data_IF_576897628397
#
_entry.id   IF_576897628397
#
_cell.length_a   1.000
_cell.length_b   1.000
_cell.length_c   1.000
_cell.angle_alpha   90.00
_cell.angle_beta   90.00
_cell.angle_gamma   90.00
#
_symmetry.space_group_name_H-M   'P 1'
#
loop_
_entity.id
_entity.type
_entity.pdbx_description
1 polymer ?
#
# COMPACT_ATOMS: atom_id res chain seq x y z
N UNK A 1 29.29 -15.62 -36.20
CA UNK A 1 31.05 -16.15 -36.21
C UNK A 1 31.76 -15.71 -35.30
N UNK A 2 32.49 -15.86 -34.44
CA UNK A 2 33.48 -15.23 -33.47
C UNK A 2 32.77 -14.29 -32.77
N UNK A 3 32.33 -14.03 -31.28
CA UNK A 3 33.21 -14.34 -29.77
C UNK A 3 34.70 -14.56 -30.17
N UNK A 4 34.67 -13.78 -28.52
CA UNK A 4 35.49 -13.76 -27.68
C UNK A 4 37.00 -12.55 -27.38
N UNK A 5 36.77 -11.41 -26.95
CA UNK A 5 37.72 -10.82 -26.56
C UNK A 5 37.66 -9.91 -24.90
N UNK A 6 36.25 -9.70 -24.41
CA UNK A 6 36.09 -8.73 -23.58
C UNK A 6 36.29 -9.89 -21.65
N UNK A 7 36.29 -10.89 -21.60
CA UNK A 7 36.53 -11.78 -20.62
C UNK A 7 37.78 -11.87 -19.89
N UNK A 8 38.76 -11.32 -19.81
CA UNK A 8 40.05 -11.36 -19.71
C UNK A 8 40.66 -10.58 -18.38
N UNK A 9 40.03 -9.82 -17.55
CA UNK A 9 40.62 -8.62 -16.80
C UNK A 9 39.75 -8.73 -15.58
N UNK A 10 39.02 -9.63 -15.22
CA UNK A 10 39.05 -9.84 -13.48
C UNK A 10 39.01 -11.08 -13.26
N UNK A 11 40.68 -11.61 -13.12
CA UNK A 11 41.04 -12.55 -12.13
C UNK A 11 42.41 -12.77 -11.36
N UNK A 12 43.06 -11.46 -11.49
CA UNK A 12 44.26 -11.18 -10.92
C UNK A 12 44.31 -9.59 -9.60
N UNK A 13 43.17 -10.26 -8.88
CA UNK A 13 43.48 -9.52 -7.32
C UNK A 13 43.34 -10.14 -6.07
N UNK A 14 44.15 -11.63 -6.34
CA UNK A 14 44.15 -12.61 -5.14
C UNK A 14 45.42 -12.99 -5.17
N UNK A 15 46.10 -12.42 -4.98
CA UNK A 15 47.70 -12.37 -4.07
C UNK A 15 48.60 -11.60 -3.78
N UNK A 16 48.49 -11.04 -2.03
CA UNK A 16 49.21 -10.28 -1.61
C UNK A 16 50.89 -9.94 -2.14
N UNK A 17 51.54 -8.80 -2.26
CA UNK A 17 52.62 -8.90 -0.60
C UNK A 17 52.70 -7.43 -0.66
N UNK A 18 52.59 -7.35 1.13
CA UNK A 18 53.07 -5.77 1.74
C UNK A 18 54.50 -5.86 1.94
N UNK A 19 55.08 -4.62 1.24
CA UNK A 19 56.59 -4.35 1.37
C UNK A 19 56.73 -2.77 1.85
N UNK A 20 57.67 -2.40 2.53
CA UNK A 20 57.42 -1.05 3.76
C UNK A 20 58.10 -0.16 3.05
N UNK A 21 57.57 0.68 2.52
CA UNK A 21 58.08 2.47 2.41
C UNK A 21 57.37 3.56 1.39
N UNK A 22 57.25 4.77 2.02
CA UNK A 22 56.99 5.45 1.53
C UNK A 22 55.57 6.27 1.62
N UNK A 23 55.19 7.09 2.64
CA UNK A 23 54.13 7.69 2.66
C UNK A 23 54.68 9.14 1.69
N UNK A 24 54.24 9.23 0.91
CA UNK A 24 54.24 10.71 0.64
C UNK A 24 52.41 10.78 -1.00
N UNK A 25 51.96 11.56 -0.62
CA UNK A 25 50.94 12.47 -1.89
C UNK A 25 49.87 11.49 -1.35
N UNK A 26 48.73 11.49 -0.62
CA UNK A 26 46.73 11.23 -1.35
C UNK A 26 46.39 12.63 -1.15
N UNK A 27 46.43 13.02 -2.74
CA UNK A 27 45.58 14.05 -3.32
C UNK A 27 44.77 13.15 -3.75
N UNK A 28 43.47 13.19 -3.00
CA UNK A 28 42.33 12.84 -3.00
C UNK A 28 41.90 13.75 -4.47
N UNK A 29 42.26 13.16 -5.54
CA UNK A 29 41.09 14.35 -6.49
C UNK A 29 40.32 12.96 -7.61
N UNK A 30 39.36 12.64 -6.97
CA UNK A 30 38.67 11.94 -7.94
C UNK A 30 37.46 12.15 -7.58
N UNK A 31 36.82 13.29 -8.10
CA UNK A 31 35.12 13.53 -8.23
C UNK A 31 34.73 12.18 -9.16
N UNK A 32 33.44 11.60 -9.22
CA UNK A 32 33.52 10.56 -10.65
C UNK A 32 32.51 11.58 -11.55
N UNK A 33 33.35 11.96 -12.44
CA UNK A 33 32.76 12.58 -13.08
C UNK A 33 31.59 11.90 -14.31
N UNK A 34 30.37 12.12 -13.82
CA UNK A 34 29.09 11.35 -14.15
C UNK A 34 28.46 12.53 -15.34
N UNK A 35 29.12 12.64 -16.51
CA UNK A 35 28.79 13.68 -17.62
C UNK A 35 27.84 12.50 -18.49
N UNK A 36 26.07 11.89 -18.33
CA UNK A 36 24.92 11.57 -19.22
C UNK A 36 23.86 12.08 -18.53
N UNK A 37 23.74 12.96 -18.37
CA UNK A 37 22.31 13.99 -17.67
C UNK A 37 21.49 13.93 -18.99
N UNK A 38 22.43 14.12 -20.11
CA UNK A 38 21.44 14.38 -21.45
C UNK A 38 20.78 12.86 -21.86
N UNK A 39 21.46 11.70 -22.34
CA UNK A 39 20.92 10.62 -22.38
C UNK A 39 19.95 10.00 -21.27
N UNK A 40 20.15 10.01 -20.24
CA UNK A 40 19.44 9.92 -19.00
C UNK A 40 17.91 10.32 -18.49
N UNK A 41 18.02 11.77 -19.09
CA UNK A 41 16.76 12.77 -19.34
C UNK A 41 15.57 12.52 -20.24
N UNK A 42 16.12 11.97 -21.44
CA UNK A 42 15.64 11.84 -22.55
C UNK A 42 14.96 10.26 -22.10
N UNK A 43 15.58 9.60 -21.53
CA UNK A 43 15.00 8.17 -21.05
C UNK A 43 14.34 8.29 -19.91
N UNK A 44 14.00 9.15 -18.83
CA UNK A 44 13.17 9.37 -18.20
C UNK A 44 11.96 9.91 -18.53
N UNK A 45 12.19 10.73 -19.40
CA UNK A 45 10.87 11.31 -20.12
C UNK A 45 10.35 10.28 -20.80
N UNK A 46 10.91 9.28 -21.67
CA UNK A 46 10.34 7.98 -22.00
C UNK A 46 9.58 6.87 -21.22
N UNK A 47 10.27 6.70 -20.38
CA UNK A 47 9.64 6.12 -19.28
C UNK A 47 8.51 6.41 -18.65
N UNK A 48 8.27 7.68 -18.45
CA UNK A 48 7.26 8.26 -17.79
C UNK A 48 5.75 8.42 -18.48
N UNK A 49 6.10 8.24 -19.66
CA UNK A 49 4.46 7.97 -20.69
C UNK A 49 4.32 6.75 -20.32
N UNK A 50 5.56 5.40 -20.44
CA UNK A 50 5.20 3.91 -20.30
C UNK A 50 4.61 3.79 -18.71
N UNK A 51 5.11 4.37 -18.03
CA UNK A 51 4.70 3.67 -16.27
C UNK A 51 3.48 4.70 -15.93
N UNK A 52 2.85 5.45 -16.72
CA UNK A 52 1.83 6.01 -16.56
C UNK A 52 0.58 5.47 -17.43
N UNK A 53 0.88 4.86 -18.62
CA UNK A 53 0.21 4.10 -19.96
C UNK A 53 -0.37 2.72 -18.60
N UNK A 54 0.82 1.79 -18.50
CA UNK A 54 0.92 0.70 -18.19
C UNK A 54 -0.08 0.65 -16.21
N UNK A 55 0.27 1.96 -15.87
CA UNK A 55 -0.60 1.92 -14.50
C UNK A 55 -1.77 2.08 -14.82
N UNK A 56 -2.25 3.11 -15.49
CA UNK A 56 -3.78 3.23 -16.21
C UNK A 56 -4.25 1.87 -16.38
N UNK A 57 -3.37 1.37 -17.72
CA UNK A 57 -3.81 -0.11 -17.75
C UNK A 57 -4.14 -1.11 -16.76
N UNK A 58 -3.47 -1.10 -15.77
CA UNK A 58 -3.50 -2.12 -14.53
C UNK A 58 -4.62 -2.06 -13.48
N UNK A 59 -4.79 -0.52 -13.58
CA UNK A 59 -5.95 0.13 -12.64
C UNK A 59 -7.39 -0.24 -13.44
N UNK A 60 -7.11 -0.39 -14.72
CA UNK A 60 -8.68 -0.64 -15.55
C UNK A 60 -8.52 -1.93 -15.78
N UNK A 61 -7.79 -2.77 -15.53
CA UNK A 61 -8.06 -4.41 -15.65
C UNK A 61 -8.02 -5.27 -14.35
N UNK A 62 -7.83 -4.63 -13.81
CA UNK A 62 -8.00 -5.39 -12.29
C UNK A 62 -8.86 -4.71 -10.94
N UNK A 63 -9.81 -5.65 -10.96
CA UNK A 63 -10.62 -5.11 -9.48
C UNK A 63 -10.43 -5.66 -8.35
N UNK A 64 -9.10 -6.11 -8.36
CA UNK A 64 -8.50 -6.37 -6.44
C UNK A 64 -7.32 -4.83 -6.43
N UNK A 65 -7.84 -4.52 -5.62
CA UNK A 65 -6.43 -2.99 -5.01
C UNK A 65 -5.20 -3.69 -5.17
N UNK A 66 -4.58 -4.66 -4.19
CA UNK A 66 -3.65 -5.33 -4.08
C UNK A 66 -3.20 -5.95 -5.30
N UNK A 67 -3.52 -5.80 -6.35
CA UNK A 67 -3.31 -6.79 -7.57
C UNK A 67 -2.52 -5.31 -8.26
N UNK A 68 -3.29 -4.00 -8.22
CA UNK A 68 -3.30 -2.69 -8.93
C UNK A 68 -1.33 -2.19 -7.82
N UNK A 69 -1.46 -2.27 -6.84
CA UNK A 69 -0.75 -1.95 -6.18
C UNK A 69 0.80 -2.69 -5.95
N UNK A 70 0.61 -3.75 -6.53
CA UNK A 70 1.72 -4.89 -6.91
C UNK A 70 2.40 -4.80 -8.07
N UNK A 71 1.42 -4.59 -8.64
CA UNK A 71 1.73 -4.20 -10.58
C UNK A 71 2.43 -2.26 -10.10
N UNK A 72 2.26 -1.82 -9.47
CA UNK A 72 2.55 -0.45 -9.30
C UNK A 72 4.01 -0.44 -9.35
N UNK A 73 4.34 -1.08 -7.71
CA UNK A 73 5.67 -1.61 -7.37
C UNK A 73 6.74 -2.42 -8.17
N UNK A 74 6.25 -2.96 -8.58
CA UNK A 74 6.44 -4.00 -9.78
C UNK A 74 7.50 -2.85 -10.89
N UNK A 75 6.38 -2.18 -11.40
CA UNK A 75 6.42 -1.28 -12.44
C UNK A 75 7.50 -0.54 -12.27
N UNK A 76 7.48 0.24 -10.58
CA UNK A 76 8.48 1.57 -10.73
C UNK A 76 9.39 0.61 -10.70
N UNK A 77 9.93 -0.50 -9.94
CA UNK A 77 11.38 -1.26 -9.50
C UNK A 77 12.26 -1.37 -10.45
N UNK A 78 11.30 -2.23 -11.57
CA UNK A 78 11.77 -2.77 -12.40
C UNK A 78 12.59 -1.44 -13.28
N UNK A 79 11.42 -0.27 -13.70
CA UNK A 79 12.54 0.92 -14.56
C UNK A 79 13.37 1.43 -13.66
N UNK A 80 13.14 1.49 -12.51
CA UNK A 80 14.23 2.03 -11.66
C UNK A 80 15.76 1.25 -11.34
N UNK A 81 15.43 0.22 -11.54
CA UNK A 81 16.45 -0.77 -10.82
C UNK A 81 16.27 -1.28 -9.85
N UNK A 82 15.02 -0.99 -8.96
CA UNK A 82 15.52 -0.99 -7.35
C UNK A 82 15.46 -2.33 -6.98
N UNK A 83 15.71 -2.33 -5.86
CA UNK A 83 15.41 -4.14 -5.06
C UNK A 83 13.77 -4.48 -4.69
N UNK A 84 13.20 -3.35 -4.74
CA UNK A 84 11.42 -3.42 -4.51
C UNK A 84 10.92 -2.24 -3.58
N UNK A 85 9.85 -2.66 -3.41
CA UNK A 85 9.39 -1.37 -2.76
C UNK A 85 8.18 -1.92 -1.63
N UNK A 86 7.15 -1.41 -1.25
CA UNK A 86 5.95 -1.76 -1.03
C UNK A 86 5.01 -0.44 -1.08
N UNK A 87 3.46 -0.50 -0.69
CA UNK A 87 2.36 0.66 -0.61
C UNK A 87 1.91 0.44 1.25
N UNK A 88 2.18 1.39 1.71
CA UNK A 88 1.71 1.18 2.92
C UNK A 88 -0.24 1.79 3.09
N UNK A 89 -1.06 1.41 3.86
CA UNK A 89 -2.20 1.56 4.18
C UNK A 89 -2.73 1.85 5.60
N UNK A 90 -3.57 2.64 5.75
CA UNK A 90 -4.25 2.68 7.33
C UNK A 90 -3.24 3.46 8.09
N UNK A 91 -3.36 4.65 8.24
CA UNK A 91 -1.98 4.87 8.98
C UNK A 91 -2.58 5.60 10.40
N UNK A 92 -3.90 5.56 10.17
CA UNK A 92 -5.13 6.22 11.19
C UNK A 92 -4.80 5.60 12.56
N UNK A 93 -3.61 4.13 13.07
CA UNK A 93 -3.13 4.23 14.53
C UNK A 93 -3.22 3.32 14.93
N UNK A 94 -3.96 1.93 14.19
CA UNK A 94 -3.84 0.50 14.60
C UNK A 94 -2.72 -0.37 14.01
N UNK A 95 -2.52 -0.11 12.72
CA UNK A 95 -2.10 -1.38 12.55
C UNK A 95 -1.66 -0.52 10.75
N UNK A 96 -0.15 -0.17 10.81
CA UNK A 96 -0.09 0.26 9.04
C UNK A 96 -0.13 -0.72 8.10
N UNK A 97 -0.63 -0.91 7.36
CA UNK A 97 -0.90 -2.76 6.23
C UNK A 97 -0.36 -2.33 5.16
N UNK A 98 1.09 -3.00 5.29
CA UNK A 98 1.28 -3.08 3.85
C UNK A 98 0.80 -3.97 2.98
N UNK A 99 0.41 -3.54 2.18
CA UNK A 99 -0.67 -4.13 1.32
C UNK A 99 0.14 -5.19 0.21
N UNK A 100 1.11 -4.13 -0.01
CA UNK A 100 1.91 -5.11 -1.43
C UNK A 100 3.41 -4.91 -1.30
N UNK A 101 4.61 -6.14 -1.19
CA UNK A 101 6.05 -6.03 -1.05
C UNK A 101 6.32 -6.70 -2.54
N UNK A 102 7.60 -6.34 -3.26
CA UNK A 102 7.87 -6.58 -4.43
C UNK A 102 9.51 -6.73 -4.24
N UNK A 103 9.89 -7.73 -4.24
CA UNK A 103 11.82 -7.76 -4.30
C UNK A 103 12.06 -9.02 -3.26
N UNK A 104 13.16 -9.51 -3.27
CA UNK A 104 13.70 -10.77 -2.92
C UNK A 104 14.20 -10.31 -1.31
N UNK A 105 13.58 -9.99 -0.17
CA UNK A 105 13.81 -10.06 0.79
C UNK A 105 13.41 -9.08 1.94
N UNK A 106 12.58 -8.40 1.95
CA UNK A 106 12.18 -7.23 2.92
C UNK A 106 10.64 -7.82 2.97
N UNK A 107 10.14 -8.18 4.07
CA UNK A 107 8.83 -8.99 4.85
C UNK A 107 7.95 -7.53 4.79
N UNK A 108 6.65 -7.81 4.39
CA UNK A 108 5.91 -6.58 4.58
C UNK A 108 6.22 -6.13 6.04
N UNK A 109 5.78 -6.40 6.96
CA UNK A 109 5.94 -6.05 8.12
C UNK A 109 6.60 -4.93 8.73
N UNK A 110 8.46 -5.45 8.08
CA UNK A 110 9.67 -4.73 8.58
C UNK A 110 9.88 -3.64 7.88
N UNK A 111 8.82 -3.63 6.26
CA UNK A 111 8.43 -2.26 5.48
C UNK A 111 7.54 -1.38 6.22
N UNK A 112 6.20 -1.67 6.42
CA UNK A 112 5.65 -0.94 8.31
C UNK A 112 6.47 -0.65 8.83
N UNK A 113 7.23 -1.10 9.34
CA UNK A 113 8.19 -0.97 10.74
C UNK A 113 9.32 0.59 10.48
N UNK A 114 10.19 0.63 9.04
CA UNK A 114 10.67 1.28 8.37
C UNK A 114 10.49 2.75 8.05
N UNK A 115 9.09 2.45 8.01
CA UNK A 115 7.83 3.92 7.57
C UNK A 115 7.25 4.41 8.96
N UNK A 116 7.14 3.28 9.88
CA UNK A 116 5.98 4.19 11.33
C UNK A 116 7.40 4.59 12.09
N UNK A 117 8.32 3.77 12.39
CA UNK A 117 9.23 3.79 13.21
C UNK A 117 10.55 4.59 13.07
N UNK A 118 10.42 5.79 11.97
CA UNK A 118 11.15 5.92 11.42
C UNK A 118 11.07 7.84 10.28
N UNK A 119 12.26 7.96 10.00
CA UNK A 119 11.94 9.67 9.48
C UNK A 119 10.93 9.15 8.16
N UNK A 120 9.65 8.06 7.46
CA UNK A 120 9.26 8.23 7.11
C UNK A 120 7.82 8.59 8.00
N UNK A 121 7.73 8.36 8.89
CA UNK A 121 6.50 9.12 9.72
C UNK A 121 6.13 10.47 9.87
N UNK A 122 7.17 11.18 10.34
CA UNK A 122 7.27 12.63 10.10
C UNK A 122 7.18 12.99 8.27
N UNK A 123 7.75 12.56 7.34
CA UNK A 123 7.56 12.50 6.12
C UNK A 123 5.98 12.56 5.51
N UNK A 124 5.75 11.43 5.95
CA UNK A 124 4.46 10.74 5.55
C UNK A 124 3.15 11.97 6.20
N UNK A 125 3.58 12.45 7.48
CA UNK A 125 2.90 13.26 8.42
C UNK A 125 2.66 14.74 7.57
N UNK A 126 3.68 15.14 7.73
CA UNK A 126 3.69 16.50 6.24
C UNK A 126 3.33 16.86 5.25
N UNK A 127 3.05 15.74 4.53
CA UNK A 127 2.82 15.33 2.98
C UNK A 127 4.02 15.40 2.16
N UNK A 128 5.63 15.60 2.63
CA UNK A 128 7.19 15.91 1.79
C UNK A 128 7.14 14.48 1.54
N UNK A 129 7.86 14.44 0.68
CA UNK A 129 8.64 13.16 -0.03
C UNK A 129 9.64 13.01 0.51
N UNK A 130 10.51 11.86 1.38
CA UNK A 130 11.63 11.57 1.83
C UNK A 130 11.93 10.92 0.92
N UNK A 131 13.67 11.13 0.96
CA UNK A 131 15.22 10.63 0.09
C UNK A 131 15.97 10.02 1.23
N UNK A 132 16.72 9.07 1.28
CA UNK A 132 17.57 8.81 1.55
C UNK A 132 18.50 7.70 0.92
N UNK A 133 19.79 8.45 0.86
CA UNK A 133 20.78 7.71 -0.20
C UNK A 133 21.50 6.66 0.36
N UNK A 134 22.14 6.86 1.84
CA UNK A 134 22.41 5.93 2.28
C UNK A 134 21.58 5.99 3.64
N UNK A 135 20.85 5.11 4.27
CA UNK A 135 20.26 5.10 5.73
C UNK A 135 21.46 4.96 6.56
N UNK A 136 23.20 4.53 6.37
CA UNK A 136 23.85 4.78 7.70
C UNK A 136 24.51 6.04 8.09
N UNK A 137 24.31 7.11 7.09
CA UNK A 137 24.16 8.53 7.45
C UNK A 137 23.33 9.13 8.31
N UNK A 138 22.60 8.47 8.48
CA UNK A 138 21.56 8.85 9.29
C UNK A 138 21.61 8.20 11.12
N UNK A 139 22.52 7.50 11.56
CA UNK A 139 22.79 6.41 12.55
C UNK A 139 22.60 7.47 13.74
N UNK A 140 23.27 8.29 13.75
CA UNK A 140 22.87 9.70 15.11
C UNK A 140 21.73 9.44 14.92
N UNK A 141 20.91 9.91 13.91
CA UNK A 141 19.36 10.41 14.43
C UNK A 141 18.39 9.53 14.49
N UNK A 142 18.69 8.78 13.89
CA UNK A 142 17.62 7.20 13.45
C UNK A 142 18.16 6.06 13.73
N UNK A 143 18.71 5.50 15.17
CA UNK A 143 19.50 4.32 15.14
C UNK A 143 18.95 3.10 15.37
N UNK A 144 17.52 3.12 15.08
CA UNK A 144 16.56 2.00 15.41
C UNK A 144 16.47 1.78 14.09
N UNK A 145 15.62 2.50 13.02
CA UNK A 145 15.54 2.70 11.84
C UNK A 145 16.77 2.07 11.02
N UNK A 146 17.94 2.23 11.33
CA UNK A 146 19.22 2.03 10.72
C UNK A 146 19.44 0.91 11.05
N UNK A 147 18.90 0.23 12.25
CA UNK A 147 19.66 -1.11 12.59
C UNK A 147 18.47 -1.86 11.95
N UNK A 148 17.19 -1.68 11.38
CA UNK A 148 16.30 -2.49 11.27
C UNK A 148 16.01 -2.65 9.35
N UNK A 149 16.70 -1.64 8.82
CA UNK A 149 16.97 -1.03 7.42
C UNK A 149 17.84 -2.24 6.99
N UNK A 150 19.26 -2.19 7.59
CA UNK A 150 20.07 -3.26 7.82
C UNK A 150 19.83 -4.63 8.23
N UNK A 151 19.22 -4.81 9.05
CA UNK A 151 18.58 -6.48 9.22
C UNK A 151 17.79 -6.55 7.49
N UNK A 152 16.97 -5.64 7.25
CA UNK A 152 16.66 -5.74 5.67
C UNK A 152 16.70 -5.80 4.66
N UNK A 153 18.34 -5.31 4.44
CA UNK A 153 19.30 -5.29 3.08
C UNK A 153 18.92 -3.89 2.77
N UNK A 154 18.05 -3.20 2.97
CA UNK A 154 17.65 -1.87 2.85
C UNK A 154 18.75 -0.90 2.82
N UNK A 155 19.44 -0.39 1.78
CA UNK A 155 20.65 0.40 1.84
C UNK A 155 20.10 2.24 1.56
N UNK A 156 19.30 2.19 0.95
CA UNK A 156 18.70 3.51 0.52
C UNK A 156 17.07 3.48 0.34
N UNK A 157 16.49 4.41 0.57
CA UNK A 157 14.69 4.28 0.23
C UNK A 157 14.76 5.63 0.18
N UNK A 158 12.48 5.77 -0.71
CA UNK A 158 12.25 6.51 -0.69
C UNK A 158 10.66 6.64 -0.44
N UNK A 159 10.07 7.52 0.15
CA UNK A 159 9.01 7.41 1.12
C UNK A 159 7.75 9.06 0.02
N UNK A 160 6.94 8.21 -0.61
CA UNK A 160 5.59 9.28 -1.49
C UNK A 160 4.85 9.38 -0.39
N UNK A 161 4.28 9.74 0.60
CA UNK A 161 2.98 10.20 0.70
C UNK A 161 1.50 9.69 0.04
N UNK A 162 0.83 9.09 -0.12
CA UNK A 162 -0.08 9.41 -0.62
C UNK A 162 -1.57 9.96 0.07
N UNK A 163 -1.67 10.97 -0.34
CA UNK A 163 -2.70 11.96 0.14
C UNK A 163 -4.07 12.22 -0.93
N UNK A 164 -5.60 12.43 -0.41
CA UNK A 164 -6.45 12.93 -0.85
C UNK A 164 -7.08 13.81 -0.52
N UNK A 165 -6.63 15.10 -0.58
CA UNK A 165 -6.73 16.25 0.45
C UNK A 165 -5.92 16.35 1.77
N UNK A 166 -6.88 16.64 2.60
CA UNK A 166 -5.63 16.72 3.90
C UNK A 166 -5.28 15.28 4.61
N UNK A 167 -6.09 14.28 4.27
CA UNK A 167 -5.46 12.79 4.83
C UNK A 167 -5.06 12.06 3.96
N UNK A 168 -3.72 11.29 4.58
CA UNK A 168 -2.76 10.73 4.27
C UNK A 168 -3.56 9.59 3.94
N UNK A 169 -3.57 8.95 3.11
CA UNK A 169 -4.43 7.47 2.72
C UNK A 169 -3.20 6.54 2.72
N UNK A 170 -2.30 6.64 2.73
CA UNK A 170 -1.37 5.61 2.95
C UNK A 170 0.57 6.19 2.46
N UNK A 171 1.15 5.83 2.44
CA UNK A 171 2.46 5.85 1.26
C UNK A 171 3.50 4.95 0.75
N UNK A 172 3.44 4.67 -1.10
CA UNK A 172 4.92 4.40 -1.44
C UNK A 172 6.25 4.49 -0.83
N UNK A 173 7.03 3.06 -0.57
CA UNK A 173 7.95 3.09 -0.45
C UNK A 173 8.49 2.29 -1.27
N UNK A 174 10.07 3.02 -1.69
CA UNK A 174 10.89 2.40 -2.64
C UNK A 174 12.09 1.82 -1.75
N UNK A 175 12.90 0.54 -1.91
CA UNK A 175 14.52 0.44 -1.62
C UNK A 175 15.22 -0.05 -2.85
N UNK A 176 16.19 0.12 -2.39
CA UNK A 176 17.65 -0.55 -2.83
C UNK A 176 18.06 -0.60 -1.87
N UNK A 177 19.32 -2.15 -2.36
CA UNK A 177 20.10 -2.98 -1.54
C UNK A 177 21.32 -2.06 -2.00
N UNK A 178 21.75 -0.89 -2.42
CA UNK A 178 23.18 -0.12 -2.69
C UNK A 178 22.80 1.32 -2.50
N UNK A 179 23.77 1.88 -2.46
CA UNK A 179 23.37 3.95 -2.05
C UNK A 179 23.23 4.02 -3.67
N UNK A 180 22.18 5.05 -3.29
CA UNK A 180 21.99 5.68 -4.72
C UNK A 180 21.46 7.09 -4.56
N UNK A 181 21.83 7.68 -5.22
CA UNK A 181 21.10 9.41 -5.70
C UNK A 181 19.45 9.47 -6.30
N UNK A 182 18.67 9.84 -5.50
CA UNK A 182 17.39 10.37 -5.82
C UNK A 182 17.32 11.35 -6.98
N UNK A 183 17.66 10.95 -8.30
CA UNK A 183 17.05 12.06 -9.25
C UNK A 183 15.91 12.62 -9.50
N UNK A 184 15.84 14.34 -9.58
CA UNK A 184 14.48 14.86 -9.64
C UNK A 184 13.62 14.19 -10.24
N UNK A 185 13.92 14.04 -11.58
CA UNK A 185 12.95 13.81 -12.79
C UNK A 185 12.46 12.15 -12.12
N UNK A 186 12.55 11.14 -11.76
CA UNK A 186 12.48 10.05 -10.97
C UNK A 186 11.77 10.26 -9.93
N UNK A 187 11.89 11.17 -8.91
CA UNK A 187 11.06 11.54 -7.88
C UNK A 187 9.81 12.70 -8.39
N UNK A 188 9.57 13.13 -9.63
CA UNK A 188 9.00 13.76 -10.16
C UNK A 188 7.67 12.51 -11.09
N UNK A 189 8.19 11.89 -12.08
CA UNK A 189 7.77 10.75 -12.34
C UNK A 189 7.12 9.81 -11.27
N UNK A 190 7.70 9.27 -10.01
CA UNK A 190 7.16 8.49 -9.14
C UNK A 190 6.64 8.99 -8.18
N UNK A 191 6.42 10.85 -8.19
CA UNK A 191 5.18 11.67 -7.37
C UNK A 191 4.28 11.80 -8.13
N UNK A 192 3.84 11.32 -9.44
CA UNK A 192 3.06 11.92 -10.25
C UNK A 192 2.12 10.08 -9.96
N UNK A 193 3.01 9.17 -10.42
CA UNK A 193 2.00 7.57 -10.17
C UNK A 193 1.51 7.71 -8.54
N UNK A 194 2.36 8.15 -7.45
CA UNK A 194 1.46 8.29 -6.03
C UNK A 194 0.59 9.37 -5.90
N UNK A 195 0.35 9.99 -6.70
CA UNK A 195 -0.62 11.15 -6.65
C UNK A 195 -1.93 10.59 -7.45
N UNK A 196 -1.59 9.94 -8.37
CA UNK A 196 -2.60 8.71 -9.27
C UNK A 196 -3.59 7.59 -8.51
N UNK A 197 -2.14 7.11 -7.48
CA UNK A 197 -2.40 6.07 -6.62
C UNK A 197 -3.45 6.29 -5.48
N UNK A 198 -3.29 7.93 -5.37
CA UNK A 198 -3.63 8.44 -3.93
C UNK A 198 -5.40 8.57 -4.67
N UNK A 199 -5.50 8.60 -5.41
CA UNK A 199 -6.80 9.24 -6.23
C UNK A 199 -7.58 7.67 -6.23
N UNK A 200 -6.85 6.60 -6.77
CA UNK A 200 -7.41 5.12 -6.99
C UNK A 200 -7.60 4.59 -5.56
N UNK A 201 -6.66 5.06 -4.63
CA UNK A 201 -7.55 4.23 -2.93
C UNK A 201 -8.46 5.19 -2.72
N UNK A 202 -8.69 6.29 -2.90
CA UNK A 202 -10.03 7.02 -2.51
C UNK A 202 -10.98 6.74 -3.47
N UNK A 203 -10.87 6.57 -4.60
CA UNK A 203 -12.57 6.14 -5.36
C UNK A 203 -12.25 4.36 -4.70
N UNK A 204 -11.69 3.72 -4.34
CA UNK A 204 -11.83 2.50 -4.18
C UNK A 204 -12.52 1.87 -2.15
N UNK A 205 -11.99 3.20 -1.60
CA UNK A 205 -12.19 3.48 -0.48
C UNK A 205 -14.25 3.82 -0.43
N UNK A 206 -14.06 4.70 -1.05
CA UNK A 206 -15.57 5.07 -1.76
C UNK A 206 -16.92 4.11 -2.04
N UNK A 207 -16.22 3.27 -3.04
CA UNK A 207 -17.17 2.60 -3.66
C UNK A 207 -17.49 1.44 -2.42
N UNK A 208 -16.24 1.21 -2.07
CA UNK A 208 -16.18 -0.37 -0.84
C UNK A 208 -17.61 0.55 0.41
N UNK A 209 -17.10 1.92 1.04
CA UNK A 209 -18.41 2.40 1.36
C UNK A 209 -19.81 2.30 1.44
N UNK A 210 -20.06 2.71 -0.07
CA UNK A 210 -21.48 2.96 -1.02
C UNK A 210 -22.42 1.25 -1.08
N UNK A 211 -21.42 0.07 -1.12
CA UNK A 211 -21.23 -0.94 -1.11
C UNK A 211 -21.78 -1.59 0.14
N UNK A 212 -21.39 -1.05 0.91
CA UNK A 212 -21.73 -1.38 2.47
C UNK A 212 -23.15 -0.55 2.74
N UNK A 213 -23.12 0.11 2.32
CA UNK A 213 -24.05 1.19 3.03
C UNK A 213 -25.62 0.65 2.18
N UNK A 214 -25.09 0.37 0.96
CA UNK A 214 -26.16 -0.33 0.06
C UNK A 214 -26.88 -1.48 0.62
N UNK A 215 -26.17 -2.70 0.81
CA UNK A 215 -26.12 -3.70 1.44
C UNK A 215 -27.39 -3.98 2.73
N UNK A 216 -27.07 -2.73 3.82
CA UNK A 216 -27.34 -2.30 4.99
C UNK A 216 -28.72 -1.96 4.70
N UNK A 217 -28.85 -0.84 3.86
CA UNK A 217 -29.56 -0.55 3.39
C UNK A 217 -31.01 -2.01 2.79
N UNK A 218 -30.73 -2.09 2.24
CA UNK A 218 -31.37 -3.53 1.41
C UNK A 218 -32.16 -4.30 2.17
N UNK A 219 -30.89 -4.64 3.06
CA UNK A 219 -31.36 -5.53 4.42
C UNK A 219 -32.30 -5.04 5.41
N UNK A 220 -31.87 -3.51 5.77
CA UNK A 220 -33.04 -3.07 6.30
C UNK A 220 -34.43 -2.97 5.78
N UNK A 221 -34.49 -2.47 4.59
CA UNK A 221 -35.98 -2.90 3.30
C UNK A 221 -36.49 -4.09 3.34
N UNK A 222 -35.81 -4.97 3.21
CA UNK A 222 -36.31 -6.58 3.21
C UNK A 222 -36.85 -6.98 4.22
N UNK A 223 -36.37 -7.02 5.76
CA UNK A 223 -36.42 -6.61 7.26
C UNK A 223 -37.64 -6.33 7.33
N UNK A 224 -38.06 -4.63 6.70
CA UNK A 224 -39.01 -4.09 7.31
C UNK A 224 -40.72 -5.14 6.32
N UNK A 225 -40.27 -5.70 5.22
CA UNK A 225 -41.54 -6.18 4.11
C UNK A 225 -41.94 -7.53 4.98
N UNK A 226 -40.98 -7.95 5.44
CA UNK A 226 -41.19 -9.52 5.99
C UNK A 226 -42.10 -9.04 7.98
N UNK A 227 -41.54 -8.18 8.47
CA UNK A 227 -42.31 -7.70 9.64
C UNK A 227 -43.57 -7.55 9.80
N UNK A 228 -43.75 -6.28 8.01
CA UNK A 228 -45.16 -5.95 8.03
C UNK A 228 -46.14 -6.96 7.50
N UNK A 229 -45.84 -8.20 6.83
CA UNK A 229 -46.46 -9.30 6.63
C UNK A 229 -46.59 -9.73 7.89
N UNK A 230 -45.78 -10.63 8.60
CA UNK A 230 -45.93 -10.80 9.82
C UNK A 230 -46.54 -10.55 11.10
N UNK A 231 -46.69 -8.84 10.71
CA UNK A 231 -47.58 -8.37 12.11
C UNK A 231 -49.02 -8.34 10.96
N UNK A 232 -49.41 -8.19 10.31
CA UNK A 232 -50.46 -8.96 9.26
C UNK A 232 -51.27 -10.44 9.19
N UNK A 233 -51.03 -11.43 8.55
CA UNK A 233 -50.82 -13.03 9.46
C UNK A 233 -51.04 -13.14 11.29
N UNK A 234 -50.31 -12.08 12.09
CA UNK A 234 -50.94 -12.10 13.59
C UNK A 234 -51.84 -11.55 14.31
N UNK A 235 -52.25 -9.97 12.96
CA UNK A 235 -53.42 -9.70 13.45
C UNK A 235 -54.55 -10.40 13.04
N UNK A 236 -54.56 -11.01 12.03
CA UNK A 236 -55.64 -11.75 11.58
C UNK A 236 -56.60 -13.04 12.33
N UNK A 237 -54.77 -13.46 12.42
CA UNK A 237 -55.09 -15.01 13.39
C UNK A 237 -55.59 -14.78 14.41
N UNK A 238 -55.29 -13.35 15.28
CA UNK A 238 -55.68 -13.10 16.81
C UNK A 238 -56.86 -12.45 17.07
N UNK A 239 -57.06 -11.87 15.82
CA UNK A 239 -58.53 -10.71 15.68
C UNK A 239 -58.03 -9.77 16.30
N UNK A 240 -56.61 -9.28 16.18
CA UNK A 240 -56.14 -8.00 17.05
C UNK A 240 -55.76 -6.98 16.43
N UNK A 241 -55.20 -5.73 16.63
CA UNK A 241 -54.91 -4.74 15.92
C UNK A 241 -53.61 -5.12 15.70
N UNK A 242 -52.98 -4.42 14.59
CA UNK A 242 -51.21 -4.53 13.88
C UNK A 242 -50.84 -3.81 14.99
N UNK A 243 -50.64 -3.36 15.53
CA UNK A 243 -49.91 -2.89 16.72
C UNK A 243 -49.60 -3.49 18.18
N UNK A 244 -50.87 -4.00 18.47
CA UNK A 244 -51.04 -5.42 19.29
C UNK A 244 -49.98 -6.86 18.66
N UNK A 245 -50.11 -6.70 17.73
CA UNK A 245 -49.77 -7.93 16.94
C UNK A 245 -48.21 -7.99 17.13
N UNK A 246 -47.69 -6.67 16.69
CA UNK A 246 -45.97 -5.86 16.52
C UNK A 246 -45.85 -6.34 18.19
N UNK A 247 -46.67 -6.17 19.10
CA UNK A 247 -45.61 -5.89 20.16
C UNK A 247 -45.65 -7.51 20.80
N UNK A 248 -46.91 -8.57 20.29
CA UNK A 248 -46.71 -9.92 20.45
C UNK A 248 -45.08 -10.71 19.40
N UNK A 249 -45.00 -10.10 18.93
CA UNK A 249 -43.74 -10.21 17.77
C UNK A 249 -42.23 -10.10 18.49
N UNK A 250 -42.41 -9.08 19.20
CA UNK A 250 -41.53 -8.33 20.02
C UNK A 250 -41.14 -9.24 21.39
N UNK A 251 -42.22 -9.57 21.85
CA UNK A 251 -42.38 -10.55 23.17
C UNK A 251 -42.14 -11.19 23.00
N UNK A 252 -42.13 -12.31 21.86
CA UNK A 252 -41.37 -13.55 21.39
C UNK A 252 -39.84 -13.59 21.10
N UNK A 253 -39.71 -12.37 20.44
CA UNK A 253 -38.13 -12.28 19.94
C UNK A 253 -37.40 -12.36 21.28
N UNK A 254 -38.07 -11.59 22.07
CA UNK A 254 -37.25 -11.21 23.64
C UNK A 254 -37.15 -12.30 24.38
N UNK A 255 -38.03 -13.39 24.43
CA UNK A 255 -37.94 -13.87 25.06
C UNK A 255 -37.38 -15.46 24.56
N UNK A 256 -36.91 -15.44 23.39
CA UNK A 256 -36.26 -16.61 23.14
C UNK A 256 -34.78 -16.33 22.66
N UNK A 257 -34.43 -14.82 22.89
CA UNK A 257 -33.13 -14.53 22.40
C UNK A 257 -32.66 -14.04 20.99
N UNK A 258 -34.02 -14.27 20.21
CA UNK A 258 -34.22 -13.99 18.70
C UNK A 258 -34.72 -12.48 18.56
N UNK A 259 -33.57 -12.22 16.69
CA UNK A 259 -34.34 -10.68 16.54
C UNK A 259 -35.57 -10.63 15.63
N UNK A 260 -36.62 -9.56 15.83
CA UNK A 260 -37.71 -9.51 14.80
C UNK A 260 -37.79 -10.08 14.16
N UNK A 261 -36.89 -9.76 12.96
CA UNK A 261 -36.70 -10.64 11.76
C UNK A 261 -36.89 -12.17 11.94
N UNK A 262 -36.10 -12.75 12.52
CA UNK A 262 -36.24 -14.33 12.40
C UNK A 262 -37.05 -14.62 12.89
N UNK A 263 -38.25 -13.84 13.92
CA UNK A 263 -39.36 -14.36 13.90
C UNK A 263 -40.33 -13.99 13.30
N UNK A 264 -40.22 -13.28 13.00
CA UNK A 264 -41.39 -12.69 11.85
C UNK A 264 -41.24 -13.57 10.00
N UNK A 265 -39.74 -14.10 9.84
CA UNK A 265 -39.53 -14.79 8.74
C UNK A 265 -39.69 -16.37 9.52
N UNK A 266 -39.94 -16.54 10.61
CA UNK A 266 -40.79 -17.54 10.85
C UNK A 266 -42.10 -17.84 10.75
N UNK A 267 -42.60 -16.77 11.02
CA UNK A 267 -44.11 -16.34 10.79
C UNK A 267 -44.41 -16.51 9.60
N UNK A 268 -44.32 -15.63 8.74
CA UNK A 268 -44.24 -15.72 6.98
C UNK A 268 -43.95 -17.26 6.30
N UNK A 269 -42.89 -18.14 6.96
CA UNK A 269 -42.65 -19.13 6.30
C UNK A 269 -43.00 -20.49 6.89
N UNK A 270 -43.10 -20.57 8.01
CA UNK A 270 -43.98 -21.81 8.89
C UNK A 270 -44.78 -21.37 9.28
N UNK A 271 -45.78 -20.85 9.15
CA UNK A 271 -47.36 -20.28 9.63
C UNK A 271 -46.78 -20.52 11.23
N UNK A 272 -45.93 -19.86 11.66
CA UNK A 272 -45.92 -20.03 13.63
C UNK A 272 -46.81 -19.53 14.03
N UNK A 273 -47.78 -20.17 15.12
CA UNK A 273 -48.58 -19.63 15.95
C UNK A 273 -47.69 -19.22 17.09
N UNK A 274 -47.88 -17.63 17.44
CA UNK A 274 -47.10 -16.73 18.64
C UNK A 274 -48.12 -16.52 19.20
#
# INVERSE_FOLDING_TARGET
MGISNELRTARECVNATAGPGGCRNLRLSGEPQFSNEGGYRLSVQSHFAVAVERFTRLQAESSETDAVLTGLVELVSGLLGLAGGGVVTDLDGATATVTTSTGPGIALDRLAQLVSDGPGADAIARGSILRIAAVDDHREAWPQFVAEARRSGVVSLAVFPLRHGLRSVGALVLVSDRPRRWLEDEIAMVGCLAEMTSVFLSQRSAVSHFQRLSGQLEQALTSRIVVEQAKGIISNANGIGVDAAYQLIRRHARSHNASVHAVAEAIVTLELRV
#
